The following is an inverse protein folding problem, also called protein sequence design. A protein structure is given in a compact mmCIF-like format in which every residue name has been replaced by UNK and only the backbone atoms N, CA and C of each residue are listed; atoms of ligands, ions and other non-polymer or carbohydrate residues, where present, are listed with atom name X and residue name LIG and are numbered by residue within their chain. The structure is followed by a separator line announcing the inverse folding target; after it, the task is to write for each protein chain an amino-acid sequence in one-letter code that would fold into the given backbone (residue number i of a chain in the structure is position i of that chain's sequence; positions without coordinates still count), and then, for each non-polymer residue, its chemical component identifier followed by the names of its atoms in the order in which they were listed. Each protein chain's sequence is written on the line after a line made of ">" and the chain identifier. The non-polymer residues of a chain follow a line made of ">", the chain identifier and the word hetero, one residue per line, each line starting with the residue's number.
data_IF_032451002556
#
_entry.id   IF_032451002556
#
_cell.length_a   1.000
_cell.length_b   1.000
_cell.length_c   1.000
_cell.angle_alpha   90.00
_cell.angle_beta   90.00
_cell.angle_gamma   90.00
#
_symmetry.space_group_name_H-M   'P 1'
#
loop_
_entity.id
_entity.type
_entity.pdbx_description
1 polymer ?
#
# COMPACT_ATOMS: atom_id res chain seq x y z
N UNK A 1 47.70 21.71 2.36
CA UNK A 1 47.93 21.12 2.71
C UNK A 1 46.96 19.98 2.45
N UNK A 2 47.01 19.21 1.46
CA UNK A 2 47.33 18.49 0.85
C UNK A 2 47.23 17.13 1.93
N UNK A 3 46.32 15.93 1.50
CA UNK A 3 46.38 14.75 2.12
C UNK A 3 46.37 13.45 0.99
N UNK A 4 47.75 13.19 0.33
CA UNK A 4 47.63 11.93 -0.68
C UNK A 4 47.55 10.62 -0.09
N UNK A 5 47.04 10.00 -0.82
CA UNK A 5 46.20 8.85 -0.08
C UNK A 5 47.73 8.09 -0.54
N UNK A 6 48.17 7.15 0.78
CA UNK A 6 49.48 5.98 0.11
C UNK A 6 48.68 4.42 0.71
N UNK A 7 49.16 3.62 -0.42
CA UNK A 7 48.96 2.40 -0.91
C UNK A 7 49.73 1.77 0.20
N UNK A 8 48.81 0.65 1.03
CA UNK A 8 49.57 -0.46 1.08
C UNK A 8 48.92 -1.90 -0.16
N UNK A 9 50.14 -2.55 -0.31
CA UNK A 9 50.19 -4.01 -1.33
C UNK A 9 50.06 -5.12 -0.96
N UNK A 10 49.48 -6.18 -1.35
CA UNK A 10 49.96 -7.13 -1.15
C UNK A 10 49.34 -8.69 -0.34
N UNK A 11 49.10 -9.92 -1.28
CA UNK A 11 49.33 -11.16 -1.08
C UNK A 11 48.03 -11.47 -0.80
N UNK A 12 47.28 -12.65 -1.49
CA UNK A 12 47.83 -13.50 -2.23
C UNK A 12 46.70 -14.34 -2.99
N UNK A 13 46.75 -14.26 -4.16
CA UNK A 13 45.80 -16.00 -5.06
C UNK A 13 46.02 -15.90 -5.89
N UNK A 14 46.81 -16.81 -6.61
CA UNK A 14 47.59 -17.47 -7.65
C UNK A 14 46.73 -18.09 -8.98
N UNK A 15 45.78 -17.57 -9.78
CA UNK A 15 45.69 -18.65 -11.12
C UNK A 15 45.92 -18.54 -11.89
N UNK A 16 46.93 -19.27 -13.05
CA UNK A 16 47.10 -19.19 -14.08
C UNK A 16 47.01 -19.89 -14.77
N UNK A 17 45.73 -19.54 -16.93
CA UNK A 17 45.72 -20.40 -17.23
C UNK A 17 45.66 -19.61 -18.96
N UNK A 18 46.52 -20.60 -19.20
CA UNK A 18 47.32 -20.17 -20.83
C UNK A 18 46.58 -21.31 -21.73
N UNK A 19 46.13 -20.55 -22.70
CA UNK A 19 46.02 -21.05 -24.35
C UNK A 19 46.71 -20.09 -25.53
N UNK A 20 47.34 -20.21 -25.71
CA UNK A 20 47.82 -19.53 -27.25
C UNK A 20 47.63 -20.33 -28.31
N UNK A 21 46.73 -19.93 -29.20
CA UNK A 21 46.73 -20.51 -30.49
C UNK A 21 46.73 -19.36 -31.76
N UNK A 22 48.59 -18.91 -32.47
CA UNK A 22 48.33 -18.10 -32.97
C UNK A 22 48.21 -19.07 -34.74
N UNK A 23 47.66 -18.73 -35.68
CA UNK A 23 47.65 -18.72 -37.37
C UNK A 23 47.48 -17.72 -38.30
N UNK A 24 48.27 -16.78 -38.70
CA UNK A 24 48.81 -16.39 -39.96
C UNK A 24 47.56 -15.47 -41.27
N UNK A 25 48.58 -14.55 -40.84
CA UNK A 25 49.35 -13.34 -41.89
C UNK A 25 48.33 -12.10 -42.46
N UNK A 26 48.77 -11.16 -42.83
CA UNK A 26 48.84 -10.02 -43.53
C UNK A 26 47.86 -8.46 -43.17
N UNK A 27 48.86 -7.34 -42.77
CA UNK A 27 48.64 -6.06 -42.39
C UNK A 27 48.71 -5.13 -43.89
N UNK A 28 47.94 -4.14 -43.98
CA UNK A 28 46.56 -2.91 -44.53
C UNK A 28 46.60 -2.53 -45.35
N UNK A 29 45.78 -1.52 -45.56
CA UNK A 29 44.82 -0.70 -45.10
C UNK A 29 43.39 -0.55 -45.94
N UNK A 30 42.12 -0.94 -45.68
CA UNK A 30 40.87 -0.35 -46.00
C UNK A 30 39.88 0.05 -44.26
N UNK A 31 40.14 -1.25 -43.82
CA UNK A 31 38.85 -1.06 -42.91
C UNK A 31 39.41 -0.20 -41.42
N UNK A 32 38.98 0.96 -41.43
CA UNK A 32 39.04 2.09 -39.87
C UNK A 32 37.96 2.59 -40.06
N UNK A 33 36.86 2.72 -40.93
CA UNK A 33 35.48 3.44 -40.75
C UNK A 33 34.34 2.79 -40.45
N UNK A 34 34.80 1.58 -40.87
CA UNK A 34 33.61 0.52 -40.63
C UNK A 34 33.36 -0.37 -38.85
N UNK A 35 34.48 -0.13 -38.25
CA UNK A 35 34.74 -0.64 -37.00
C UNK A 35 33.28 0.41 -35.73
N UNK A 36 33.17 1.55 -35.68
CA UNK A 36 32.40 2.13 -34.80
C UNK A 36 31.13 1.99 -35.56
N UNK A 37 30.70 2.12 -36.64
CA UNK A 37 29.22 2.09 -37.27
C UNK A 37 28.98 0.66 -36.54
N UNK A 38 29.55 -0.30 -36.54
CA UNK A 38 28.92 -1.83 -35.68
C UNK A 38 28.91 -1.98 -34.40
N UNK A 39 29.94 -1.45 -33.78
CA UNK A 39 29.73 -1.50 -32.16
C UNK A 39 28.62 -0.50 -31.65
N UNK A 40 28.79 0.43 -32.32
CA UNK A 40 26.92 1.38 -32.11
C UNK A 40 26.05 0.72 -32.69
N UNK A 41 25.66 -0.15 -33.78
CA UNK A 41 24.43 -1.32 -33.85
C UNK A 41 24.82 -2.74 -32.84
N UNK A 42 25.62 -3.09 -32.68
CA UNK A 42 25.80 -3.86 -31.98
C UNK A 42 24.99 -3.27 -30.09
N UNK A 43 25.70 -2.45 -29.84
CA UNK A 43 25.55 -2.17 -28.39
C UNK A 43 23.84 -1.59 -28.08
N UNK A 44 23.20 -0.75 -29.20
CA UNK A 44 21.84 -0.51 -29.48
C UNK A 44 21.23 -1.87 -29.86
N UNK A 45 21.36 -3.10 -30.50
CA UNK A 45 21.05 -4.34 -30.56
C UNK A 45 20.92 -4.90 -29.30
N UNK A 46 21.95 -4.96 -28.28
CA UNK A 46 21.66 -5.18 -27.12
C UNK A 46 20.82 -4.36 -26.06
N UNK A 47 21.22 -2.69 -26.15
CA UNK A 47 19.78 -2.29 -25.47
C UNK A 47 18.25 -2.84 -26.04
N UNK A 48 17.81 -3.07 -27.07
CA UNK A 48 16.76 -3.42 -27.83
C UNK A 48 16.08 -5.00 -27.27
N UNK A 49 17.08 -5.60 -27.17
CA UNK A 49 17.44 -6.97 -26.67
C UNK A 49 17.38 -7.03 -25.00
N UNK A 50 17.99 -6.16 -24.53
CA UNK A 50 17.62 -6.11 -22.85
C UNK A 50 16.38 -5.54 -22.80
N UNK A 51 15.96 -4.38 -23.33
CA UNK A 51 14.38 -3.52 -23.15
C UNK A 51 13.16 -5.03 -23.53
N UNK A 52 13.61 -5.53 -24.89
CA UNK A 52 12.79 -6.75 -24.79
C UNK A 52 12.70 -8.16 -23.89
N UNK A 53 13.92 -8.44 -23.55
CA UNK A 53 14.29 -9.36 -22.17
C UNK A 53 13.28 -8.61 -20.75
N UNK A 54 13.67 -6.79 -20.50
CA UNK A 54 12.89 -6.28 -19.51
C UNK A 54 11.50 -6.43 -20.27
N UNK A 55 11.01 -6.16 -20.87
CA UNK A 55 9.47 -6.49 -21.78
C UNK A 55 8.74 -8.05 -20.99
N UNK A 56 9.82 -8.38 -21.51
CA UNK A 56 9.39 -10.41 -21.39
C UNK A 56 8.82 -10.47 -19.97
N UNK A 57 10.14 -9.85 -19.01
CA UNK A 57 10.09 -9.73 -17.51
C UNK A 57 8.79 -9.14 -16.77
N UNK A 58 8.28 -8.57 -17.73
CA UNK A 58 7.32 -7.40 -17.37
C UNK A 58 5.87 -7.88 -17.79
N UNK A 59 5.74 -8.53 -18.67
CA UNK A 59 4.99 -9.27 -19.61
C UNK A 59 4.58 -10.98 -19.08
N UNK A 60 5.58 -11.85 -18.07
CA UNK A 60 5.76 -12.55 -17.32
C UNK A 60 5.89 -12.60 -15.91
N UNK A 61 5.55 -11.35 -15.55
CA UNK A 61 4.87 -11.10 -14.13
C UNK A 61 3.80 -11.87 -14.59
N UNK A 62 3.42 -13.17 -14.56
CA UNK A 62 2.69 -14.02 -14.39
C UNK A 62 2.42 -14.44 -12.94
N UNK A 63 1.04 -14.04 -12.49
CA UNK A 63 0.77 -14.41 -10.84
C UNK A 63 1.03 -15.41 -10.49
N UNK A 64 2.14 -16.43 -11.00
CA UNK A 64 1.93 -17.40 -10.61
C UNK A 64 3.62 -17.59 -10.45
N UNK A 65 4.75 -16.75 -10.19
CA UNK A 65 5.88 -16.41 -10.33
C UNK A 65 5.95 -16.40 -8.52
N UNK A 66 6.35 -17.32 -8.03
CA UNK A 66 6.47 -17.44 -6.53
C UNK A 66 8.12 -17.02 -6.31
N UNK A 67 7.95 -16.03 -5.74
CA UNK A 67 9.06 -15.64 -5.08
C UNK A 67 10.01 -16.23 -5.20
N UNK A 68 11.71 -16.52 -5.12
CA UNK A 68 12.44 -16.85 -4.81
C UNK A 68 12.96 -17.51 -3.47
N UNK A 69 12.79 -16.82 -2.47
CA UNK A 69 12.72 -16.56 -1.20
C UNK A 69 11.15 -17.85 -0.55
N UNK A 70 11.57 -19.04 0.69
CA UNK A 70 10.30 -19.33 0.84
C UNK A 70 10.11 -19.00 1.90
N UNK A 71 10.44 -17.54 2.72
CA UNK A 71 9.68 -17.53 3.32
C UNK A 71 8.99 -16.27 3.29
N UNK A 72 8.93 -15.60 1.93
CA UNK A 72 8.35 -14.42 1.71
C UNK A 72 7.09 -14.99 0.93
N UNK A 73 7.20 -16.91 0.49
CA UNK A 73 6.11 -17.22 -0.48
C UNK A 73 5.10 -17.84 0.79
N UNK A 74 6.08 -18.28 1.72
CA UNK A 74 4.91 -18.90 3.34
C UNK A 74 3.91 -17.66 3.52
N UNK A 75 4.20 -16.17 3.93
CA UNK A 75 3.67 -15.15 4.23
C UNK A 75 2.44 -14.51 3.28
N UNK A 76 2.36 -15.09 1.99
CA UNK A 76 2.07 -14.33 1.04
C UNK A 76 1.36 -15.35 0.26
N UNK A 77 -0.43 -15.62 0.34
CA UNK A 77 -0.54 -16.79 -0.71
C UNK A 77 -0.49 -15.67 -1.91
N UNK A 78 -0.22 -16.80 -3.30
CA UNK A 78 0.03 -16.33 -4.16
C UNK A 78 -1.29 -16.36 -5.38
N UNK A 79 -2.22 -16.97 -5.07
CA UNK A 79 -3.56 -16.45 -5.35
C UNK A 79 -4.49 -16.09 -4.69
N UNK A 80 -4.92 -14.84 -4.97
CA UNK A 80 -6.07 -14.01 -4.93
C UNK A 80 -7.71 -14.56 -5.04
N UNK A 81 -8.20 -15.16 -4.18
CA UNK A 81 -9.73 -15.90 -4.36
C UNK A 81 -10.42 -14.33 -4.11
N UNK A 82 -10.93 -14.15 -5.46
CA UNK A 82 -12.01 -12.80 -5.88
C UNK A 82 -13.14 -13.42 -5.11
N UNK A 83 -13.56 -14.19 -4.98
CA UNK A 83 -14.88 -15.09 -4.69
C UNK A 83 -15.58 -14.79 -3.69
N UNK A 84 -14.14 -14.04 -2.55
CA UNK A 84 -14.24 -14.16 -0.84
C UNK A 84 -15.15 -12.23 -1.07
N UNK A 85 -16.11 -12.53 -0.40
CA UNK A 85 -16.37 -10.49 0.04
C UNK A 85 -16.08 -9.87 0.61
N UNK A 86 -15.85 -9.23 0.39
CA UNK A 86 -15.20 -7.97 1.22
C UNK A 86 -16.50 -7.17 2.31
N UNK A 87 -17.20 -7.10 0.83
CA UNK A 87 -18.66 -5.98 1.88
C UNK A 87 -19.47 -6.77 2.27
N UNK A 88 -19.88 -6.74 3.37
CA UNK A 88 -20.92 -7.49 3.81
C UNK A 88 -21.75 -6.42 5.16
N UNK A 89 -22.74 -6.78 4.83
CA UNK A 89 -23.69 -6.15 6.44
C UNK A 89 -23.21 -6.48 7.83
N UNK A 90 -22.52 -7.33 8.18
CA UNK A 90 -21.42 -7.32 9.39
C UNK A 90 -20.44 -6.27 9.35
N UNK A 91 -19.47 -5.82 8.24
CA UNK A 91 -18.92 -5.25 8.19
C UNK A 91 -18.54 -3.75 8.23
N UNK A 92 -20.09 -3.32 7.81
CA UNK A 92 -20.80 -2.11 7.70
C UNK A 92 -21.10 -1.86 8.82
N UNK A 93 -22.13 -2.78 9.75
CA UNK A 93 -22.22 -2.65 11.54
C UNK A 93 -20.92 -2.36 12.22
N UNK A 94 -20.19 -3.11 11.97
CA UNK A 94 -18.51 -2.92 12.63
C UNK A 94 -17.74 -1.72 12.69
N UNK A 95 -18.09 -1.05 11.00
CA UNK A 95 -17.19 -0.25 10.85
C UNK A 95 -17.90 1.12 11.58
N UNK A 96 -19.26 1.05 11.68
CA UNK A 96 -20.35 2.29 12.22
C UNK A 96 -20.18 2.30 13.27
N UNK A 97 -20.03 1.17 14.28
CA UNK A 97 -19.80 0.76 15.82
C UNK A 97 -18.43 1.69 16.13
N UNK A 98 -17.12 0.95 15.50
CA UNK A 98 -15.90 1.67 15.55
C UNK A 98 -15.80 2.59 15.26
N UNK A 99 -16.12 3.30 14.50
CA UNK A 99 -16.33 4.67 14.31
C UNK A 99 -16.79 5.63 14.77
N UNK A 100 -17.77 5.33 15.50
CA UNK A 100 -18.33 5.89 16.26
C UNK A 100 -17.73 5.80 18.07
N UNK A 101 -17.31 5.03 18.09
CA UNK A 101 -16.33 5.42 19.47
C UNK A 101 -15.06 5.88 19.03
N UNK A 102 -14.93 5.59 18.09
CA UNK A 102 -13.41 6.45 17.71
C UNK A 102 -13.26 7.92 17.26
N UNK A 103 -14.50 8.31 16.93
CA UNK A 103 -15.12 9.60 16.53
C UNK A 103 -15.12 10.53 18.17
N UNK A 104 -15.66 9.90 19.01
CA UNK A 104 -15.69 10.26 20.37
C UNK A 104 -14.57 10.47 20.99
N UNK A 105 -14.03 9.26 21.24
CA UNK A 105 -12.57 9.71 22.09
C UNK A 105 -11.68 10.56 21.52
N UNK A 106 -11.82 10.62 20.04
CA UNK A 106 -10.96 11.37 19.38
C UNK A 106 -11.41 13.33 19.62
N UNK A 107 -12.17 13.34 19.20
CA UNK A 107 -12.96 14.80 19.89
C UNK A 107 -12.82 15.09 21.22
N UNK A 108 -13.20 14.24 22.03
CA UNK A 108 -12.75 14.22 23.48
C UNK A 108 -11.78 14.98 23.94
N UNK A 109 -10.22 13.90 23.34
CA UNK A 109 -9.12 13.70 23.48
C UNK A 109 -8.48 15.40 23.08
N UNK A 110 -9.01 15.43 21.51
CA UNK A 110 -8.53 16.98 20.76
C UNK A 110 -8.96 18.29 21.74
N UNK A 111 -10.02 18.13 22.73
CA UNK A 111 -10.78 19.94 23.74
C UNK A 111 -9.65 19.58 24.75
N UNK A 112 -8.96 18.99 25.15
CA UNK A 112 -8.02 18.91 26.21
C UNK A 112 -6.74 19.62 25.93
N UNK A 113 -6.27 20.25 27.46
CA UNK A 113 -4.81 21.09 27.10
C UNK A 113 -3.96 20.83 26.75
N UNK A 114 -3.67 19.60 27.10
CA UNK A 114 -2.46 18.54 26.15
C UNK A 114 -3.42 17.49 25.64
N UNK A 115 -3.54 17.87 24.20
CA UNK A 115 -4.03 17.13 23.06
C UNK A 115 -3.42 15.58 23.75
N UNK A 116 -4.49 14.00 23.30
CA UNK A 116 -3.62 13.25 22.87
C UNK A 116 -4.01 12.27 21.64
N UNK A 117 -3.42 11.66 21.22
CA UNK A 117 -3.56 11.39 20.08
C UNK A 117 -3.54 9.72 20.25
N UNK A 118 -4.91 9.41 19.54
CA UNK A 118 -5.52 8.01 19.47
C UNK A 118 -4.80 7.31 18.30
N UNK A 119 -4.25 6.34 19.16
CA UNK A 119 -3.65 5.41 18.41
C UNK A 119 -4.40 4.57 18.23
N UNK A 120 -4.70 3.91 16.36
CA UNK A 120 -5.28 3.00 15.93
C UNK A 120 -5.02 1.79 16.01
N UNK A 121 -3.90 1.18 16.76
CA UNK A 121 -3.53 -0.31 16.78
C UNK A 121 -4.53 -0.68 17.75
N UNK A 122 -4.95 0.03 18.74
CA UNK A 122 -6.21 -0.35 19.83
C UNK A 122 -7.00 -0.92 19.17
N UNK A 123 -7.60 -0.08 18.10
CA UNK A 123 -9.51 -0.36 17.57
C UNK A 123 -8.62 -1.51 16.27
N UNK A 124 -7.39 -1.59 16.07
CA UNK A 124 -6.99 -2.81 15.00
C UNK A 124 -6.84 -4.10 15.85
N UNK A 125 -6.72 -4.32 17.08
CA UNK A 125 -6.46 -5.32 17.91
C UNK A 125 -7.75 -5.43 19.04
N UNK A 126 -8.89 -4.85 18.68
CA UNK A 126 -9.89 -4.65 19.30
C UNK A 126 -10.87 -5.20 18.15
N UNK A 127 -10.72 -5.31 16.85
CA UNK A 127 -11.31 -5.35 15.33
C UNK A 127 -11.41 -7.22 15.10
N UNK A 128 -10.59 -7.69 15.66
CA UNK A 128 -10.69 -9.22 15.47
C UNK A 128 -11.47 -9.98 16.39
N UNK A 129 -11.36 -9.85 17.82
CA UNK A 129 -12.19 -10.74 18.48
C UNK A 129 -13.28 -10.20 18.39
N UNK A 130 -13.65 -8.69 18.24
CA UNK A 130 -15.53 -7.99 17.90
C UNK A 130 -15.61 -9.01 16.77
N UNK A 131 -15.01 -9.04 15.86
CA UNK A 131 -15.29 -9.75 14.05
C UNK A 131 -16.00 -10.69 14.52
N UNK A 132 -15.11 -11.98 14.92
CA UNK A 132 -15.30 -13.24 15.37
C UNK A 132 -16.31 -13.16 16.80
N UNK A 133 -16.52 -12.20 17.83
CA UNK A 133 -17.55 -12.47 18.61
C UNK A 133 -18.96 -12.43 17.86
N UNK A 134 -19.11 -11.26 17.26
CA UNK A 134 -20.26 -11.19 16.28
C UNK A 134 -20.75 -11.74 15.13
N UNK A 135 -19.56 -12.83 14.64
CA UNK A 135 -19.89 -14.16 14.06
C UNK A 135 -20.43 -15.25 14.18
N UNK A 136 -20.15 -15.09 15.67
CA UNK A 136 -20.85 -16.18 16.40
C UNK A 136 -22.37 -15.79 16.80
N UNK A 137 -22.45 -14.73 17.02
CA UNK A 137 -23.94 -14.10 17.82
C UNK A 137 -24.92 -14.00 16.36
N UNK A 138 -24.20 -13.52 15.25
CA UNK A 138 -25.71 -13.62 13.97
C UNK A 138 -26.03 -14.89 13.32
N UNK A 139 -27.23 -15.01 13.87
CA UNK A 139 -27.53 -16.49 13.20
C UNK A 139 -27.50 -16.26 11.82
N UNK A 140 -27.21 -17.24 11.22
CA UNK A 140 -27.11 -17.91 9.23
C UNK A 140 -28.22 -17.45 8.82
N UNK A 141 -28.92 -16.87 8.68
CA UNK A 141 -30.18 -16.35 8.07
C UNK A 141 -29.71 -15.90 7.05
N UNK A 142 -30.01 -16.23 5.93
CA UNK A 142 -30.21 -15.41 4.55
C UNK A 142 -31.32 -14.48 4.40
N UNK A 143 -31.31 -13.35 4.43
CA UNK A 143 -32.09 -12.49 4.25
C UNK A 143 -32.07 -12.01 2.27
N UNK A 144 -33.57 -12.39 2.40
CA UNK A 144 -34.22 -12.08 1.05
C UNK A 144 -34.51 -10.48 0.90
N UNK A 145 -33.92 -9.43 0.53
CA UNK A 145 -34.64 -8.01 0.28
C UNK A 145 -35.21 -8.21 -1.22
N UNK A 146 -36.08 -8.11 -1.75
CA UNK A 146 -36.70 -8.37 -2.88
C UNK A 146 -35.95 -9.24 -3.61
N UNK A 147 -34.68 -8.72 -4.69
CA UNK A 147 -33.88 -9.44 -5.61
C UNK A 147 -32.93 -9.93 -5.11
N UNK A 148 -31.97 -9.58 -3.97
CA UNK A 148 -30.71 -9.75 -3.65
C UNK A 148 -31.56 -10.70 -2.19
N UNK A 149 -30.45 -12.09 -2.03
CA UNK A 149 -30.04 -12.71 -1.01
C UNK A 149 -28.70 -12.36 -0.37
N UNK A 150 -28.80 -12.19 0.53
CA UNK A 150 -27.90 -11.66 1.57
C UNK A 150 -27.57 -12.85 2.72
N UNK A 151 -26.73 -13.20 2.76
CA UNK A 151 -26.24 -14.21 4.16
C UNK A 151 -25.63 -13.08 4.78
N UNK A 152 -26.14 -13.13 6.06
CA UNK A 152 -25.42 -11.86 7.18
C UNK A 152 -24.61 -12.63 7.86
N UNK A 153 -24.51 -13.92 7.60
CA UNK A 153 -23.14 -15.11 8.35
C UNK A 153 -22.60 -15.53 7.11
N UNK A 154 -21.88 -15.22 6.25
CA UNK A 154 -21.20 -15.85 4.92
C UNK A 154 -19.89 -16.86 5.16
N UNK A 155 -19.26 -16.95 6.82
CA UNK A 155 -18.35 -18.01 6.97
C UNK A 155 -17.83 -17.15 8.09
N UNK A 156 -16.47 -17.45 8.15
CA UNK A 156 -15.50 -17.24 9.84
C UNK A 156 -15.17 -15.75 8.84
N UNK A 157 -14.67 -14.86 9.93
CA UNK A 157 -14.13 -13.30 10.03
C UNK A 157 -12.85 -13.39 8.68
N UNK A 158 -13.20 -12.94 7.72
CA UNK A 158 -12.02 -12.85 7.02
C UNK A 158 -10.80 -11.75 6.92
N UNK A 159 -9.87 -12.07 6.40
CA UNK A 159 -8.69 -10.74 6.68
C UNK A 159 -9.18 -9.52 5.49
N UNK A 160 -9.87 -9.81 4.78
CA UNK A 160 -10.38 -8.85 3.64
C UNK A 160 -11.49 -8.52 4.78
N UNK A 161 -12.17 -8.65 5.43
CA UNK A 161 -13.30 -7.58 6.32
C UNK A 161 -12.83 -7.16 7.33
N UNK A 162 -11.64 -7.59 8.02
CA UNK A 162 -10.49 -6.75 8.98
C UNK A 162 -9.83 -6.06 8.18
N UNK A 163 -9.45 -5.73 7.07
CA UNK A 163 -8.89 -5.16 6.69
C UNK A 163 -9.19 -3.79 6.17
N UNK A 164 -10.49 -4.04 5.54
CA UNK A 164 -11.61 -2.84 5.14
C UNK A 164 -12.04 -2.04 6.39
N UNK A 165 -12.32 -3.09 7.37
CA UNK A 165 -12.68 -2.36 8.95
C UNK A 165 -11.56 -1.45 9.30
N UNK A 166 -10.06 -1.86 9.17
CA UNK A 166 -9.44 -1.21 9.92
C UNK A 166 -8.84 0.00 8.72
N UNK A 167 -9.15 -0.13 7.51
CA UNK A 167 -8.48 1.20 6.82
C UNK A 167 -10.05 2.38 6.89
N UNK A 168 -11.01 1.74 7.62
CA UNK A 168 -12.41 2.86 7.62
C UNK A 168 -12.01 3.53 9.24
N UNK A 169 -11.52 2.58 9.93
CA UNK A 169 -11.36 3.28 11.25
C UNK A 169 -10.12 3.84 11.26
N UNK A 170 -9.18 3.80 10.42
CA UNK A 170 -8.27 4.55 10.00
C UNK A 170 -8.33 5.86 9.43
N UNK A 171 -8.93 6.55 8.33
CA UNK A 171 -9.76 7.18 8.06
C UNK A 171 -10.52 8.54 8.70
N UNK A 172 -10.84 7.74 9.95
CA UNK A 172 -12.14 8.21 11.28
C UNK A 172 -11.09 8.78 12.45
N UNK A 173 -10.18 8.28 12.66
CA UNK A 173 -9.56 8.62 13.87
C UNK A 173 -9.16 9.75 14.10
N UNK A 174 -9.21 10.65 13.02
CA UNK A 174 -8.35 12.18 13.47
C UNK A 174 -10.02 12.95 13.61
N UNK A 175 -10.08 14.12 14.29
CA UNK A 175 -11.04 15.01 14.17
C UNK A 175 -11.42 15.88 13.79
N UNK A 176 -12.40 16.18 12.95
CA UNK A 176 -12.65 17.28 11.77
C UNK A 176 -12.01 18.56 11.98
N UNK A 177 -10.92 19.05 10.87
CA UNK A 177 -11.04 20.47 11.25
C UNK A 177 -12.26 21.73 11.59
N UNK A 178 -13.03 21.33 10.64
CA UNK A 178 -14.28 22.40 10.86
C UNK A 178 -14.34 22.51 12.13
N UNK A 179 -14.51 21.11 13.14
CA UNK A 179 -14.74 21.60 14.89
C UNK A 179 -14.28 22.71 15.18
N UNK A 180 -12.79 22.69 15.03
CA UNK A 180 -12.12 23.59 15.52
C UNK A 180 -12.58 24.86 14.95
N UNK A 181 -12.98 25.27 14.16
CA UNK A 181 -13.64 26.61 13.05
C UNK A 181 -14.86 26.51 13.68
N UNK A 182 -15.74 26.02 13.85
CA UNK A 182 -17.06 25.92 14.27
C UNK A 182 -17.23 26.15 16.30
N UNK A 183 -15.81 25.98 16.80
CA UNK A 183 -15.85 25.92 18.05
C UNK A 183 -15.13 27.85 18.19
N UNK A 184 -14.19 28.34 17.26
CA UNK A 184 -13.66 29.22 17.55
C UNK A 184 -14.81 30.40 16.84
N UNK A 185 -15.72 29.96 16.03
CA UNK A 185 -16.91 31.34 16.00
C UNK A 185 -17.50 31.47 17.10
N UNK A 186 -18.24 29.98 17.72
CA UNK A 186 -19.36 30.34 18.75
C UNK A 186 -18.55 30.87 20.15
N UNK A 187 -17.35 30.60 20.30
CA UNK A 187 -16.61 31.20 21.41
C UNK A 187 -16.52 32.45 21.53
N UNK A 188 -15.79 32.94 20.02
CA UNK A 188 -15.40 34.09 19.73
C UNK A 188 -16.36 35.22 19.06
N UNK A 189 -17.05 34.76 18.39
CA UNK A 189 -17.98 36.20 17.51
C UNK A 189 -19.79 36.20 18.35
N UNK A 190 -19.60 34.61 19.17
CA UNK A 190 -21.13 34.59 19.58
C UNK A 190 -22.16 34.50 18.79
N UNK A 191 -21.70 34.12 17.54
CA UNK A 191 -22.96 34.21 16.83
C UNK A 191 -23.49 32.14 16.16
N UNK A 192 -25.09 32.47 16.81
CA UNK A 192 -25.94 31.38 16.17
C UNK A 192 -25.46 30.80 14.62
N UNK A 193 -24.27 29.91 14.62
CA UNK A 193 -24.53 28.92 13.16
C UNK A 193 -25.74 27.96 13.27
N UNK A 194 -26.24 28.11 12.14
CA UNK A 194 -27.37 26.75 12.38
C UNK A 194 -26.99 25.51 12.30
N UNK A 195 -27.34 24.58 13.19
CA UNK A 195 -27.24 23.46 12.43
C UNK A 195 -26.62 22.75 11.74
N UNK A 196 -27.57 22.97 10.53
CA UNK A 196 -27.17 22.33 9.31
C UNK A 196 -26.60 22.67 8.45
N UNK A 197 -26.21 23.98 8.44
CA UNK A 197 -24.60 25.11 8.06
C UNK A 197 -23.57 24.66 8.97
N UNK A 198 -23.50 23.97 10.32
CA UNK A 198 -22.69 23.46 10.43
C UNK A 198 -22.24 21.85 10.17
N UNK A 199 -23.16 21.12 9.97
CA UNK A 199 -23.12 19.79 9.47
C UNK A 199 -22.82 20.10 8.26
N UNK A 200 -23.19 20.60 7.33
CA UNK A 200 -22.62 20.44 5.95
C UNK A 200 -21.24 20.76 5.82
N UNK A 201 -20.74 22.07 6.67
CA UNK A 201 -19.28 22.26 6.88
C UNK A 201 -18.45 21.33 7.41
N UNK A 202 -18.98 20.86 8.45
CA UNK A 202 -18.19 19.43 8.54
C UNK A 202 -18.44 18.25 7.77
N UNK A 203 -19.28 17.42 7.09
CA UNK A 203 -19.06 16.78 5.67
C UNK A 203 -18.17 17.41 4.80
N UNK A 204 -18.15 18.26 4.43
CA UNK A 204 -17.50 18.71 2.93
C UNK A 204 -16.01 18.79 3.57
N UNK A 205 -15.34 19.34 5.38
CA UNK A 205 -14.20 19.13 4.91
C UNK A 205 -13.81 17.73 5.00
N UNK A 206 -14.43 17.01 5.83
CA UNK A 206 -14.14 15.65 5.68
C UNK A 206 -14.11 14.70 4.02
N UNK A 207 -14.89 15.30 2.99
CA UNK A 207 -15.06 15.28 2.05
C UNK A 207 -13.85 15.68 0.63
N UNK A 208 -13.20 16.59 1.15
CA UNK A 208 -11.75 17.27 0.93
C UNK A 208 -11.16 16.70 0.74
N UNK A 209 -10.67 15.97 2.23
CA UNK A 209 -9.14 15.39 2.43
C UNK A 209 -9.58 13.91 1.57
N UNK A 210 -10.78 13.52 1.27
CA UNK A 210 -11.15 12.44 0.31
C UNK A 210 -10.80 12.98 -1.30
N UNK A 211 -11.29 14.10 -1.14
CA UNK A 211 -11.28 14.73 -2.72
C UNK A 211 -9.50 14.47 -3.36
N UNK A 212 -8.99 15.15 -2.60
CA UNK A 212 -7.70 15.74 -2.77
C UNK A 212 -6.92 14.24 -2.35
N UNK A 213 -7.04 13.62 -2.10
CA UNK A 213 -6.06 12.28 -1.82
C UNK A 213 -5.50 11.97 -3.35
N UNK A 214 -6.44 11.78 -4.28
CA UNK A 214 -5.99 11.27 -5.72
C UNK A 214 -5.60 10.13 -5.81
N UNK A 215 -6.50 9.05 -4.48
CA UNK A 215 -5.74 7.45 -4.58
C UNK A 215 -7.37 7.52 -5.36
#
# INVERSE_FOLDING_TARGET
>A
MAFEPNLVELSSASIQYSTNDDTSTLNPPIVKENIYLDELCVNELNFIKADALLRDTHATFNCTTQSPYEEVNASVPIINDDKMPYLTFRTVFMCLLLTIVVSVLSAAFSFRRYPLNTDIVIFQLISMPLGQLMARILPQKIFQLYRWKFSLNRGPFNIKEHSLITAVVYANADTAYAIYQLTALHIHYKKPISFVAGLFLLISSRMMGFGMAGE
#
